data_IF_876729546556
#
_entry.id   IF_876729546556
#
_cell.length_a   1.000
_cell.length_b   1.000
_cell.length_c   1.000
_cell.angle_alpha   90.00
_cell.angle_beta   90.00
_cell.angle_gamma   90.00
#
_symmetry.space_group_name_H-M   'P 1'
#
loop_
_entity.id
_entity.type
_entity.pdbx_description
1 polymer ?
#
# COMPACT_ATOMS: atom_id res chain seq x y z
N UNK A 1 -29.50 -9.99 -46.80
CA UNK A 1 -29.32 -10.23 -45.54
C UNK A 1 -27.53 -9.88 -45.43
N UNK A 2 -26.97 -8.91 -44.67
CA UNK A 2 -25.84 -8.93 -44.91
C UNK A 2 -25.43 -9.65 -43.34
N UNK A 3 -24.24 -11.52 -43.47
CA UNK A 3 -23.57 -11.88 -42.20
C UNK A 3 -22.62 -11.14 -41.89
N UNK A 4 -23.07 -10.69 -40.51
CA UNK A 4 -21.86 -10.06 -39.91
C UNK A 4 -20.60 -11.26 -39.66
N UNK A 5 -19.64 -11.21 -39.80
CA UNK A 5 -18.42 -11.80 -39.18
C UNK A 5 -18.06 -11.61 -37.95
N UNK A 6 -18.17 -11.81 -37.21
CA UNK A 6 -17.72 -11.65 -35.96
C UNK A 6 -16.29 -11.79 -35.28
N UNK A 7 -15.23 -10.50 -35.98
CA UNK A 7 -13.94 -10.99 -35.65
C UNK A 7 -14.13 -11.02 -34.39
N UNK A 8 -13.27 -11.65 -33.80
CA UNK A 8 -13.28 -12.13 -32.44
C UNK A 8 -11.38 -11.00 -31.99
N UNK A 9 -11.59 -9.75 -31.43
CA UNK A 9 -10.48 -9.04 -30.91
C UNK A 9 -9.88 -9.92 -29.95
N UNK A 10 -8.69 -10.29 -30.17
CA UNK A 10 -8.07 -10.45 -29.51
C UNK A 10 -7.25 -9.05 -28.94
N UNK A 11 -7.57 -8.95 -27.63
CA UNK A 11 -7.13 -7.42 -27.06
C UNK A 11 -6.55 -7.69 -25.93
N UNK A 12 -5.43 -8.81 -25.64
CA UNK A 12 -4.46 -8.20 -24.55
C UNK A 12 -3.57 -6.90 -24.91
N UNK A 13 -4.35 -6.04 -25.10
CA UNK A 13 -3.42 -4.77 -24.77
C UNK A 13 -3.31 -4.51 -23.38
N UNK A 14 -1.89 -5.56 -22.71
CA UNK A 14 -2.01 -4.39 -21.73
C UNK A 14 -1.61 -2.92 -21.74
N UNK A 15 -2.36 -2.41 -21.24
CA UNK A 15 -2.33 -0.98 -21.09
C UNK A 15 -1.04 -0.94 -20.20
N UNK A 16 0.22 -0.88 -21.15
CA UNK A 16 1.19 -0.05 -20.01
C UNK A 16 0.81 1.51 -18.97
N UNK A 17 0.53 0.79 -18.10
CA UNK A 17 0.32 1.83 -17.07
C UNK A 17 1.53 3.01 -16.98
N UNK A 18 1.34 4.27 -17.54
CA UNK A 18 2.04 5.30 -17.60
C UNK A 18 2.30 5.83 -16.54
N UNK A 19 1.20 5.68 -15.36
CA UNK A 19 1.20 6.26 -13.90
C UNK A 19 2.33 6.06 -13.09
N UNK A 20 3.76 5.96 -14.03
CA UNK A 20 4.84 6.33 -12.96
C UNK A 20 4.95 6.83 -11.88
N UNK A 21 4.21 7.89 -11.62
CA UNK A 21 4.46 8.66 -10.42
C UNK A 21 2.96 9.29 -10.02
N UNK A 22 2.54 9.37 -8.79
CA UNK A 22 1.10 9.91 -8.71
C UNK A 22 1.48 10.98 -7.22
N UNK A 23 0.93 12.01 -7.13
CA UNK A 23 0.39 12.41 -5.94
C UNK A 23 -0.47 12.09 -4.99
N UNK A 24 -0.06 12.00 -3.32
CA UNK A 24 -0.86 11.87 -2.23
C UNK A 24 -1.12 13.03 -1.96
N UNK A 25 -2.50 13.17 -1.55
CA UNK A 25 -2.78 14.45 -0.67
C UNK A 25 -3.51 13.60 0.35
N UNK A 26 -2.91 13.94 2.16
CA UNK A 26 -3.38 13.21 2.83
C UNK A 26 -4.19 14.23 4.28
N UNK A 27 -5.52 14.42 4.20
CA UNK A 27 -6.07 14.90 5.32
C UNK A 27 -5.30 14.72 6.84
N UNK A 28 -4.65 15.64 8.02
CA UNK A 28 -4.57 15.43 9.05
C UNK A 28 -5.84 14.41 9.49
N UNK A 29 -5.11 13.16 10.20
CA UNK A 29 -5.71 12.01 10.91
C UNK A 29 -6.46 11.13 9.74
N UNK A 30 -6.00 11.60 8.55
CA UNK A 30 -5.82 10.14 7.47
C UNK A 30 -5.25 9.27 7.56
N UNK A 31 -5.71 7.63 7.55
CA UNK A 31 -5.10 6.64 7.43
C UNK A 31 -5.42 5.56 6.85
N UNK A 32 -3.91 5.20 6.16
CA UNK A 32 -4.19 3.99 4.83
C UNK A 32 -3.68 2.79 5.67
N UNK A 33 -4.56 1.57 5.76
CA UNK A 33 -4.55 0.37 6.49
C UNK A 33 -3.23 -0.41 5.87
N UNK A 34 -3.01 -1.36 6.49
CA UNK A 34 -2.01 -2.02 6.18
C UNK A 34 -2.41 -2.78 4.84
N UNK A 35 -1.03 -2.76 4.28
CA UNK A 35 -0.96 -3.05 2.69
C UNK A 35 0.01 -3.80 2.35
N UNK A 36 0.28 -4.98 1.62
CA UNK A 36 1.59 -5.18 0.57
C UNK A 36 1.00 -4.06 -1.04
N UNK A 37 2.33 -3.57 -1.63
CA UNK A 37 2.01 -3.01 -3.28
C UNK A 37 2.10 -3.91 -4.07
N UNK A 38 1.34 -3.78 -4.87
CA UNK A 38 0.20 -4.35 -6.07
C UNK A 38 1.56 -5.48 -6.57
N UNK A 39 1.27 -6.08 -6.92
CA UNK A 39 2.23 -7.64 -7.46
C UNK A 39 3.72 -7.38 -6.59
N UNK A 40 3.52 -7.29 -5.50
CA UNK A 40 4.90 -7.20 -4.13
C UNK A 40 6.01 -5.96 -4.43
N UNK A 41 5.48 -5.48 -5.34
CA UNK A 41 6.86 -4.50 -6.09
C UNK A 41 7.20 -3.85 -4.51
N UNK A 42 8.61 -2.83 -4.62
CA UNK A 42 9.30 -1.50 -4.26
C UNK A 42 8.24 -0.60 -4.60
N UNK A 43 8.34 0.16 -3.37
CA UNK A 43 8.13 1.43 -3.48
C UNK A 43 8.26 2.75 -2.87
N UNK A 44 7.82 3.83 -2.93
CA UNK A 44 8.63 4.86 -2.24
C UNK A 44 7.67 6.02 -2.46
N UNK A 45 8.30 7.18 -1.42
CA UNK A 45 6.99 8.28 -1.21
C UNK A 45 7.95 9.33 -0.74
N UNK A 46 8.32 10.76 -1.29
CA UNK A 46 8.91 11.60 -0.68
C UNK A 46 7.47 12.76 -0.54
N UNK A 47 7.90 12.96 0.72
CA UNK A 47 7.04 13.84 1.33
C UNK A 47 7.42 15.65 0.86
N UNK A 48 6.79 16.54 0.14
CA UNK A 48 6.81 17.54 0.30
C UNK A 48 6.26 18.78 1.14
N UNK A 49 4.92 18.37 1.78
CA UNK A 49 4.91 19.05 2.84
C UNK A 49 3.98 18.35 3.96
N UNK A 50 3.96 18.48 5.23
CA UNK A 50 3.30 17.80 6.37
C UNK A 50 3.95 17.01 7.31
N UNK A 51 3.54 16.32 7.62
CA UNK A 51 4.06 14.81 8.71
C UNK A 51 3.56 13.61 8.52
N UNK A 52 3.74 12.77 8.49
CA UNK A 52 3.44 11.42 8.22
C UNK A 52 4.11 10.04 9.27
N UNK A 53 3.03 9.41 9.78
CA UNK A 53 4.08 8.38 9.99
C UNK A 53 3.87 6.85 9.38
N UNK A 54 4.58 6.41 8.71
CA UNK A 54 4.80 4.86 8.43
C UNK A 54 5.27 3.99 9.31
N UNK A 55 4.18 3.11 9.41
CA UNK A 55 3.98 1.04 9.86
C UNK A 55 4.25 0.54 9.05
N UNK A 56 6.15 -0.25 9.37
CA UNK A 56 6.25 -1.17 8.21
C UNK A 56 6.28 -2.62 9.54
N UNK A 57 6.29 -3.45 8.45
CA UNK A 57 5.85 -5.27 8.96
C UNK A 57 6.97 -5.62 8.04
N UNK A 58 8.20 -6.44 8.20
CA UNK A 58 9.08 -6.95 7.48
C UNK A 58 8.57 -8.33 7.42
N UNK A 59 8.47 -8.85 5.98
CA UNK A 59 8.24 -9.74 5.60
C UNK A 59 8.50 -11.05 5.74
N UNK A 60 8.09 -11.44 7.03
CA UNK A 60 8.65 -13.21 7.09
C UNK A 60 7.42 -13.98 6.90
N UNK A 61 7.95 -15.45 6.62
CA UNK A 61 6.40 -16.14 6.42
C UNK A 61 5.71 -15.99 7.20
N UNK A 62 6.06 -16.04 8.99
CA UNK A 62 4.85 -15.73 9.87
C UNK A 62 3.72 -14.61 9.48
N UNK A 63 4.30 -13.42 9.30
CA UNK A 63 3.63 -12.41 9.18
C UNK A 63 2.84 -12.18 7.89
N UNK A 64 3.28 -12.70 7.09
CA UNK A 64 2.77 -13.28 5.52
C UNK A 64 1.32 -13.96 5.96
N UNK A 65 1.79 -15.48 6.39
CA UNK A 65 0.45 -16.07 6.41
C UNK A 65 -0.48 -15.18 7.05
N UNK A 66 0.14 -14.35 8.68
CA UNK A 66 -1.15 -13.50 9.24
C UNK A 66 -1.71 -12.21 8.30
N UNK A 67 -1.41 -11.79 7.20
CA UNK A 67 -1.37 -10.70 6.55
C UNK A 67 -2.38 -11.64 6.03
N UNK A 68 -2.13 -12.65 5.00
CA UNK A 68 -2.93 -13.40 3.88
C UNK A 68 -4.21 -13.66 5.10
N UNK A 69 -4.09 -14.06 6.06
CA UNK A 69 -5.46 -14.66 7.02
C UNK A 69 -6.20 -13.82 7.14
N UNK A 70 -5.90 -12.09 7.30
CA UNK A 70 -6.36 -11.12 8.00
C UNK A 70 -7.29 -10.35 7.00
N UNK A 71 -6.57 -10.19 5.56
CA UNK A 71 -7.37 -10.39 4.03
C UNK A 71 -8.54 -11.33 4.22
N UNK A 72 -8.37 -12.97 4.18
CA UNK A 72 -8.81 -14.09 3.50
C UNK A 72 -10.44 -13.98 4.40
N UNK A 73 -9.96 -13.59 5.68
CA UNK A 73 -10.89 -13.72 6.84
C UNK A 73 -11.66 -12.62 6.40
N UNK A 74 -11.89 -11.29 5.65
CA UNK A 74 -12.20 -10.39 5.81
C UNK A 74 -12.41 -9.09 7.10
N UNK A 75 -11.25 -9.79 8.30
CA UNK A 75 -11.06 -9.26 9.44
C UNK A 75 -10.40 -7.40 8.97
N UNK A 76 -9.94 -7.22 7.84
CA UNK A 76 -9.76 -6.22 7.64
C UNK A 76 -10.64 -4.83 7.50
N UNK A 77 -11.65 -5.51 6.61
CA UNK A 77 -12.66 -4.81 6.32
C UNK A 77 -13.87 -4.77 7.78
N UNK A 78 -13.83 -5.96 8.56
CA UNK A 78 -14.54 -5.58 9.84
C UNK A 78 -13.89 -4.67 10.77
N UNK A 79 -13.02 -4.03 10.57
CA UNK A 79 -11.57 -2.99 11.72
C UNK A 79 -10.68 -3.53 12.13
N UNK A 80 -10.64 -4.88 12.43
CA UNK A 80 -9.79 -5.25 13.18
C UNK A 80 -7.71 -4.73 12.65
N UNK A 81 -7.71 -4.72 13.51
CA UNK A 81 -5.84 -3.71 13.27
C UNK A 81 -4.98 -4.78 13.12
N UNK A 82 -4.46 -5.06 12.39
CA UNK A 82 -3.44 -6.35 11.88
C UNK A 82 -2.63 -6.71 12.95
N UNK A 83 -2.07 -5.44 13.69
CA UNK A 83 -0.69 -5.59 14.66
C UNK A 83 -1.11 -5.97 15.92
N UNK A 84 -2.77 -6.43 15.93
CA UNK A 84 -3.40 -7.41 17.26
C UNK A 84 -3.13 -8.84 16.84
N UNK A 85 -3.04 -8.86 16.05
CA UNK A 85 -2.83 -10.71 15.27
C UNK A 85 -1.59 -11.04 15.35
N UNK A 86 -0.47 -10.45 15.81
CA UNK A 86 0.94 -10.44 15.23
C UNK A 86 1.19 -10.56 16.70
N UNK A 87 1.98 -11.73 17.05
CA UNK A 87 2.33 -12.34 18.34
C UNK A 87 3.49 -11.56 19.23
N UNK A 88 4.02 -10.94 18.62
CA UNK A 88 5.21 -9.79 19.02
C UNK A 88 5.17 -8.29 18.58
N UNK A 89 5.08 -7.12 19.31
CA UNK A 89 4.65 -6.19 18.83
C UNK A 89 6.19 -5.31 18.61
N UNK A 90 7.05 -6.35 18.98
CA UNK A 90 8.49 -6.00 18.28
C UNK A 90 8.46 -6.09 17.12
N UNK A 91 8.09 -6.40 15.82
CA UNK A 91 8.14 -6.70 14.50
C UNK A 91 7.49 -5.65 13.88
N UNK A 92 6.80 -4.34 14.72
CA UNK A 92 6.14 -3.41 13.49
C UNK A 92 7.66 -2.17 14.31
N UNK A 93 7.97 -1.73 12.54
CA UNK A 93 9.14 -0.69 12.91
C UNK A 93 8.11 0.69 12.43
N UNK A 94 8.38 1.52 13.41
CA UNK A 94 7.26 2.82 13.52
C UNK A 94 8.75 3.91 12.37
N UNK A 95 8.48 4.50 11.52
CA UNK A 95 9.05 5.84 10.86
C UNK A 95 8.34 7.18 10.93
N UNK A 96 9.11 8.05 11.33
CA UNK A 96 8.39 9.44 11.25
C UNK A 96 8.34 9.78 9.93
N UNK A 97 7.99 10.32 9.36
CA UNK A 97 8.67 11.26 7.71
C UNK A 97 8.14 12.44 7.89
N UNK A 98 8.71 13.21 7.84
CA UNK A 98 8.74 14.80 7.57
C UNK A 98 8.74 15.59 6.44
N UNK A 99 8.64 16.56 6.10
CA UNK A 99 8.50 17.71 4.66
C UNK A 99 10.14 17.59 4.00
N UNK A 100 10.57 17.02 3.10
CA UNK A 100 11.58 17.32 2.53
C UNK A 100 12.73 15.67 2.50
N UNK A 101 12.00 14.81 3.29
CA UNK A 101 12.22 13.24 3.27
C UNK A 101 11.49 12.59 2.20
N UNK A 102 12.42 11.58 2.12
CA UNK A 102 11.66 10.27 1.32
C UNK A 102 11.60 8.86 2.01
N UNK A 103 10.60 8.03 2.03
CA UNK A 103 10.98 6.82 2.36
C UNK A 103 10.95 6.12 1.51
N UNK A 104 11.80 4.24 1.51
CA UNK A 104 11.70 3.61 0.37
C UNK A 104 11.24 2.41 1.26
N UNK A 105 10.20 1.99 0.57
CA UNK A 105 9.67 0.64 1.27
C UNK A 105 9.96 -0.60 0.28
N UNK A 106 10.96 -1.61 0.79
CA UNK A 106 11.32 -2.53 -0.17
C UNK A 106 10.33 -3.42 -0.67
N UNK A 107 10.39 -4.50 -1.35
CA UNK A 107 9.76 -5.35 -1.69
C UNK A 107 9.06 -6.13 -0.85
N UNK A 108 7.51 -6.46 -0.85
CA UNK A 108 6.87 -7.83 0.13
C UNK A 108 6.44 -6.96 1.30
N UNK A 109 7.50 -6.18 1.85
CA UNK A 109 6.81 -5.34 3.07
C UNK A 109 5.66 -4.57 3.24
N UNK A 110 4.89 -5.13 4.63
CA UNK A 110 3.34 -4.62 4.65
C UNK A 110 3.61 -3.95 5.30
N UNK A 111 3.22 -2.73 4.91
CA UNK A 111 2.69 -0.95 5.30
C UNK A 111 1.63 -0.65 5.59
N UNK A 112 1.34 0.35 6.74
CA UNK A 112 0.55 1.58 6.51
C UNK A 112 0.75 3.23 7.09
N UNK A 113 0.00 4.14 6.64
CA UNK A 113 0.72 5.08 6.61
C UNK A 113 -0.46 6.07 7.31
N UNK A 114 -0.35 7.15 8.37
CA UNK A 114 -1.24 8.10 9.34
C UNK A 114 -0.35 9.65 9.15
N UNK A 115 -1.75 9.72 8.47
CA UNK A 115 -1.34 11.98 8.60
C UNK A 115 -0.78 12.71 10.02
N UNK A 116 -0.09 12.92 10.23
CA UNK A 116 -0.31 13.83 11.44
C UNK A 116 -0.51 14.92 11.29
N UNK A 117 -0.08 15.58 10.46
CA UNK A 117 -0.75 16.86 9.47
C UNK A 117 -1.35 16.79 8.28
N UNK A 118 -1.33 18.01 7.81
CA UNK A 118 -2.00 17.98 6.26
C UNK A 118 -0.82 17.60 5.54
N UNK A 119 -0.83 16.54 4.45
CA UNK A 119 0.14 15.91 4.13
C UNK A 119 0.11 16.08 2.26
N UNK A 120 1.04 16.42 1.80
CA UNK A 120 1.42 16.32 0.09
C UNK A 120 2.26 14.99 -0.34
N UNK A 121 2.36 13.97 -0.78
CA UNK A 121 3.46 13.32 -0.89
C UNK A 121 3.60 12.94 -2.65
N UNK A 122 4.55 12.82 -2.65
CA UNK A 122 4.99 12.07 -4.41
C UNK A 122 5.28 10.63 -4.10
N UNK A 123 5.05 10.02 -5.12
CA UNK A 123 5.56 8.60 -4.90
C UNK A 123 5.44 7.81 -6.90
#
# INVERSE_FOLDING_TARGET
GGGFSAATSDSTTAALDDSRHYVRILPRGSYSNFRIQDGGAATWMGLAHGKMTALLIPPTDLNLALYTSWIVTGARDAGCFLPHALPLRRQIIRIDVVAGQALFIPCGWIFALAAAADCVAAA
#
